data_IF_163588085106
#
_entry.id   IF_163588085106
#
_cell.length_a   1.000
_cell.length_b   1.000
_cell.length_c   1.000
_cell.angle_alpha   90.00
_cell.angle_beta   90.00
_cell.angle_gamma   90.00
#
_symmetry.space_group_name_H-M   'P 1'
#
loop_
_entity.id
_entity.type
_entity.pdbx_description
1 polymer ?
#
# COMPACT_ATOMS: atom_id res chain seq x y z
N UNK A 1 22.83 -12.71 -13.65
CA UNK A 1 23.72 -12.36 -13.66
C UNK A 1 22.64 -10.68 -13.85
N UNK A 2 23.25 -9.84 -13.24
CA UNK A 2 22.74 -8.24 -12.49
C UNK A 2 22.30 -7.41 -13.69
N UNK A 3 21.09 -7.23 -13.49
CA UNK A 3 20.13 -6.32 -14.29
C UNK A 3 21.10 -4.80 -15.33
N UNK A 4 21.76 -4.94 -14.20
CA UNK A 4 23.29 -3.41 -14.72
C UNK A 4 24.07 -3.56 -15.93
N UNK A 5 23.74 -5.23 -16.91
CA UNK A 5 24.30 -5.40 -17.55
C UNK A 5 23.60 -5.55 -19.11
N UNK A 6 22.63 -5.80 -18.62
CA UNK A 6 21.45 -6.16 -19.57
C UNK A 6 20.88 -4.44 -20.27
N UNK A 7 20.48 -4.83 -21.63
CA UNK A 7 19.88 -3.13 -21.97
C UNK A 7 18.85 -2.45 -20.79
N UNK A 8 18.62 -1.50 -21.59
CA UNK A 8 16.94 -1.12 -20.97
C UNK A 8 15.79 -1.88 -21.04
N UNK A 9 15.74 -2.79 -21.85
CA UNK A 9 14.83 -4.02 -21.91
C UNK A 9 15.74 -5.40 -21.36
N UNK A 10 15.65 -6.48 -20.46
CA UNK A 10 15.97 -7.05 -20.47
C UNK A 10 15.16 -8.07 -19.61
N UNK A 11 15.76 -9.26 -20.26
CA UNK A 11 15.40 -10.69 -19.97
C UNK A 11 15.56 -11.63 -18.91
N UNK A 12 15.25 -12.18 -17.82
CA UNK A 12 15.65 -12.77 -16.69
C UNK A 12 14.70 -14.07 -16.35
N UNK A 13 14.71 -14.76 -15.74
CA UNK A 13 14.60 -15.97 -15.18
C UNK A 13 13.81 -15.72 -13.68
N UNK A 14 12.45 -15.69 -13.43
CA UNK A 14 11.75 -16.04 -12.20
C UNK A 14 11.43 -17.32 -11.50
N UNK A 15 12.37 -18.14 -11.30
CA UNK A 15 12.47 -19.99 -10.83
C UNK A 15 11.89 -20.40 -11.96
N UNK A 16 11.10 -20.92 -13.11
CA UNK A 16 10.80 -21.47 -14.17
C UNK A 16 10.14 -20.58 -15.06
N UNK A 17 9.33 -19.67 -14.30
CA UNK A 17 8.97 -18.48 -15.09
C UNK A 17 9.70 -17.39 -16.03
N UNK A 18 9.98 -17.30 -17.09
CA UNK A 18 10.39 -15.90 -17.87
C UNK A 18 9.53 -14.86 -17.56
N UNK A 19 10.66 -13.69 -16.98
CA UNK A 19 9.90 -12.26 -17.11
C UNK A 19 11.12 -11.40 -17.85
N UNK A 20 10.34 -10.11 -18.53
CA UNK A 20 11.01 -9.12 -18.94
C UNK A 20 10.85 -8.16 -18.51
N UNK A 21 12.02 -7.09 -18.29
CA UNK A 21 11.97 -6.33 -17.43
C UNK A 21 11.90 -5.49 -18.40
N UNK A 22 11.07 -3.90 -18.21
CA UNK A 22 11.04 -2.84 -19.06
C UNK A 22 11.45 -1.75 -18.67
N UNK A 23 12.49 -1.08 -18.97
CA UNK A 23 12.71 0.16 -18.21
C UNK A 23 12.56 1.30 -18.88
N UNK A 24 12.23 1.07 -20.37
CA UNK A 24 11.32 2.76 -20.98
C UNK A 24 9.72 3.05 -20.91
N UNK A 25 9.91 4.39 -20.14
CA UNK A 25 8.88 4.68 -20.04
C UNK A 25 7.86 4.77 -20.73
N UNK A 26 7.92 5.38 -21.99
CA UNK A 26 7.02 4.53 -23.00
C UNK A 26 6.31 2.91 -22.72
N UNK A 27 7.12 2.24 -22.96
CA UNK A 27 6.50 0.76 -22.80
C UNK A 27 5.85 0.49 -21.31
N UNK A 28 6.46 1.02 -20.67
CA UNK A 28 5.74 1.25 -19.36
C UNK A 28 4.69 1.56 -19.01
N UNK A 29 4.57 2.81 -19.62
CA UNK A 29 3.34 3.15 -19.92
C UNK A 29 2.09 2.62 -20.90
N UNK A 30 2.65 2.34 -21.55
CA UNK A 30 1.41 1.28 -22.79
C UNK A 30 1.36 -0.24 -22.39
N UNK A 31 2.12 -0.45 -21.60
CA UNK A 31 1.66 -1.99 -20.76
C UNK A 31 0.63 -1.50 -19.19
N UNK A 32 0.77 -0.53 -18.68
CA UNK A 32 -0.09 0.14 -17.70
C UNK A 32 -1.34 0.41 -17.82
N UNK A 33 -1.55 1.03 -18.68
CA UNK A 33 -2.62 1.62 -19.65
C UNK A 33 -3.76 0.43 -20.21
N UNK A 34 -3.26 -0.39 -21.20
CA UNK A 34 -3.63 -1.57 -22.07
C UNK A 34 -3.99 -2.87 -21.29
N UNK A 35 -4.63 -2.64 -19.70
CA UNK A 35 -4.73 -3.84 -18.77
C UNK A 35 -6.00 -4.81 -19.33
N UNK A 36 -6.38 -4.19 -20.84
CA UNK A 36 -7.26 -5.72 -21.54
C UNK A 36 -6.09 -6.62 -21.60
N UNK A 37 -5.15 -5.94 -22.41
CA UNK A 37 -4.16 -7.14 -22.69
C UNK A 37 -3.28 -7.63 -21.80
N UNK A 38 -2.45 -6.47 -21.24
CA UNK A 38 -1.66 -6.94 -20.10
C UNK A 38 -2.07 -7.31 -18.50
N UNK A 39 -2.86 -8.39 -18.33
CA UNK A 39 -3.11 -8.78 -16.64
C UNK A 39 -1.94 -8.73 -15.95
N UNK A 40 -2.44 -8.81 -14.30
CA UNK A 40 -1.24 -8.59 -13.34
C UNK A 40 -0.28 -9.87 -13.34
N UNK A 41 0.76 -10.25 -13.17
CA UNK A 41 1.22 -11.41 -12.77
C UNK A 41 0.51 -11.52 -11.74
N UNK A 42 0.46 -13.35 -11.56
CA UNK A 42 0.11 -14.33 -10.64
C UNK A 42 0.33 -13.51 -9.21
N UNK A 43 0.21 -13.28 -8.40
CA UNK A 43 0.34 -13.20 -6.87
C UNK A 43 1.14 -14.22 -6.15
N UNK A 44 1.86 -14.28 -5.70
CA UNK A 44 2.83 -15.07 -4.87
C UNK A 44 1.57 -15.61 -3.74
N UNK A 45 1.86 -16.75 -3.60
CA UNK A 45 0.64 -17.58 -2.76
C UNK A 45 0.72 -16.93 -1.42
N UNK A 46 1.91 -16.42 -0.91
CA UNK A 46 1.11 -15.79 0.29
C UNK A 46 0.26 -14.43 0.40
N UNK A 47 0.82 -13.91 -0.56
CA UNK A 47 -0.18 -12.26 -1.12
C UNK A 47 -1.89 -12.60 -1.52
N UNK A 48 -1.78 -13.76 -2.31
CA UNK A 48 -2.87 -14.69 -2.77
C UNK A 48 -4.18 -13.95 -1.42
N UNK A 49 -3.91 -14.66 -0.02
CA UNK A 49 -4.37 -14.53 1.28
C UNK A 49 -5.05 -13.62 1.63
N UNK A 50 -3.56 -12.17 1.51
CA UNK A 50 -4.23 -10.75 1.52
C UNK A 50 -5.13 -10.13 0.53
N UNK A 51 -4.82 -10.43 -0.51
CA UNK A 51 -5.51 -9.61 -1.75
C UNK A 51 -6.41 -10.14 -1.76
N UNK A 52 -7.51 -10.89 -1.43
CA UNK A 52 -9.17 -10.95 -1.78
C UNK A 52 -9.66 -9.58 -1.99
N UNK A 53 -9.67 -9.44 -2.86
CA UNK A 53 -10.64 -8.09 -3.03
C UNK A 53 -9.76 -7.42 -4.57
N UNK A 54 -10.24 -5.85 -4.88
CA UNK A 54 -9.65 -5.23 -6.49
C UNK A 54 -8.24 -5.71 -7.02
N UNK A 55 -7.07 -6.09 -6.00
CA UNK A 55 -6.18 -6.00 -6.26
C UNK A 55 -5.94 -7.12 -7.12
N UNK A 56 -6.36 -8.23 -6.60
CA UNK A 56 -6.75 -9.50 -6.96
C UNK A 56 -7.75 -9.70 -8.80
N UNK A 57 -8.52 -8.90 -8.67
CA UNK A 57 -9.69 -8.61 -10.02
C UNK A 57 -8.91 -8.43 -10.84
N UNK A 58 -9.35 -8.92 -12.21
CA UNK A 58 -9.38 -8.97 -13.80
C UNK A 58 -10.27 -8.50 -14.75
N UNK A 59 -10.29 -7.49 -15.81
CA UNK A 59 -10.91 -6.84 -16.35
C UNK A 59 -12.01 -6.70 -15.99
N UNK A 60 -13.26 -6.71 -16.12
CA UNK A 60 -14.59 -6.72 -16.28
C UNK A 60 -15.19 -6.61 -14.03
N UNK A 61 -14.94 -7.90 -13.44
CA UNK A 61 -14.81 -7.39 -12.29
C UNK A 61 -14.43 -6.52 -11.74
N UNK A 62 -13.08 -5.63 -12.23
CA UNK A 62 -11.89 -5.45 -11.48
C UNK A 62 -12.54 -4.19 -12.11
N UNK A 63 -12.92 -3.59 -12.78
CA UNK A 63 -13.52 -2.37 -13.69
C UNK A 63 -15.28 -2.00 -12.70
N UNK A 64 -15.77 -3.06 -12.87
CA UNK A 64 -17.14 -3.03 -12.02
C UNK A 64 -16.84 -2.42 -10.32
N UNK A 65 -15.99 -3.28 -9.65
CA UNK A 65 -15.48 -3.14 -8.47
C UNK A 65 -14.90 -1.37 -8.35
N UNK A 66 -13.74 -1.41 -9.25
CA UNK A 66 -12.95 -0.13 -8.90
C UNK A 66 -14.20 1.18 -9.31
N UNK A 67 -15.02 0.74 -9.97
CA UNK A 67 -16.26 2.29 -10.16
C UNK A 67 -17.31 2.20 -9.07
N UNK A 68 -17.66 1.28 -8.43
CA UNK A 68 -18.03 1.46 -6.69
C UNK A 68 -17.25 1.83 -6.07
N UNK A 69 -15.48 1.79 -5.56
CA UNK A 69 -14.87 2.32 -5.25
C UNK A 69 -14.31 3.86 -4.87
N UNK A 70 -14.27 4.28 -6.27
CA UNK A 70 -13.68 5.70 -6.43
C UNK A 70 -14.39 6.47 -5.99
N UNK A 71 -15.68 6.85 -6.22
CA UNK A 71 -16.31 7.82 -5.36
C UNK A 71 -15.51 8.30 -3.89
N UNK A 72 -15.08 6.88 -3.35
CA UNK A 72 -14.57 6.94 -1.77
C UNK A 72 -13.29 8.16 -1.94
N UNK A 73 -12.85 8.47 -2.90
CA UNK A 73 -11.47 9.19 -2.99
C UNK A 73 -11.85 10.33 -3.76
N UNK A 74 -12.85 10.88 -3.56
CA UNK A 74 -13.09 11.74 -3.97
C UNK A 74 -12.83 13.24 -3.45
N UNK A 75 -11.95 14.01 -3.68
CA UNK A 75 -11.83 15.41 -3.20
C UNK A 75 -12.75 15.39 -1.43
N UNK A 76 -13.50 15.79 -1.88
CA UNK A 76 -14.88 16.20 -0.91
C UNK A 76 -14.94 15.22 0.09
N UNK A 77 -14.93 14.00 -0.18
CA UNK A 77 -14.69 12.68 0.56
C UNK A 77 -13.28 12.75 1.30
N UNK A 78 -12.29 13.12 0.63
CA UNK A 78 -11.05 12.80 1.08
C UNK A 78 -10.81 14.42 2.37
N UNK A 79 -11.56 15.10 1.92
CA UNK A 79 -11.07 16.58 3.13
C UNK A 79 -12.02 15.19 4.64
N UNK A 80 -12.90 15.30 4.44
CA UNK A 80 -13.36 14.22 6.18
C UNK A 80 -12.43 13.47 6.47
N UNK A 81 -11.63 12.81 5.74
CA UNK A 81 -10.06 12.21 5.74
C UNK A 81 -9.45 12.68 6.78
N UNK A 82 -9.09 13.94 6.70
CA UNK A 82 -7.94 14.81 6.97
C UNK A 82 -7.98 14.85 8.56
N UNK A 83 -9.27 14.95 9.11
CA UNK A 83 -9.52 14.73 11.07
C UNK A 83 -8.78 13.49 11.24
N UNK A 84 -8.94 12.42 10.79
CA UNK A 84 -8.35 10.97 11.26
C UNK A 84 -6.69 11.00 11.04
N UNK A 85 -6.70 12.16 9.59
CA UNK A 85 -4.97 11.71 9.60
C UNK A 85 -4.37 12.69 10.77
N UNK A 86 -4.91 13.64 10.85
CA UNK A 86 -4.37 14.50 12.15
C UNK A 86 -4.27 13.64 13.20
N UNK A 87 -5.40 13.13 13.94
CA UNK A 87 -5.51 12.50 15.15
C UNK A 87 -4.24 11.44 15.25
N UNK A 88 -4.23 10.36 14.51
CA UNK A 88 -3.16 9.35 14.12
C UNK A 88 -1.84 10.03 13.82
N UNK A 89 -1.68 10.96 13.71
CA UNK A 89 0.05 12.12 13.73
C UNK A 89 -0.15 12.27 15.17
N UNK A 90 -1.07 13.16 15.71
CA UNK A 90 -0.73 13.45 17.05
C UNK A 90 -0.80 12.49 18.28
N UNK A 91 -1.05 11.35 18.15
CA UNK A 91 -1.17 10.52 18.78
C UNK A 91 0.08 9.71 18.64
N UNK A 92 0.72 9.45 17.56
CA UNK A 92 1.85 9.36 17.24
C UNK A 92 3.53 10.10 17.68
N UNK A 93 2.92 11.53 17.65
CA UNK A 93 3.81 13.03 18.42
C UNK A 93 3.68 12.62 19.34
N UNK A 94 2.52 12.17 20.09
CA UNK A 94 2.10 12.53 21.87
C UNK A 94 2.97 11.32 22.63
N UNK A 95 3.03 10.20 21.97
CA UNK A 95 4.23 9.18 22.24
C UNK A 95 5.05 9.29 22.41
N UNK A 96 5.97 10.25 21.20
CA UNK A 96 7.24 10.53 21.00
C UNK A 96 7.37 11.52 22.40
N UNK A 97 7.02 12.93 22.62
CA UNK A 97 7.16 13.15 23.51
C UNK A 97 7.34 13.39 24.49
N UNK A 98 6.57 11.82 25.03
CA UNK A 98 6.04 10.87 26.99
C UNK A 98 7.94 10.06 26.73
N UNK A 99 8.18 10.27 25.73
CA UNK A 99 9.66 9.76 26.03
C UNK A 99 11.15 10.25 25.57
N UNK A 100 10.72 11.54 25.69
CA UNK A 100 11.87 12.54 25.91
C UNK A 100 12.18 12.65 27.19
N UNK A 101 13.64 12.46 27.78
CA UNK A 101 14.16 12.15 28.55
C UNK A 101 14.68 13.70 29.05
N UNK A 102 15.12 13.72 30.45
CA UNK A 102 14.97 14.90 31.19
C UNK A 102 15.89 16.22 30.91
N UNK A 103 17.08 15.93 29.61
CA UNK A 103 17.55 16.58 29.10
C UNK A 103 17.26 17.31 27.72
N UNK A 104 15.83 16.76 27.13
CA UNK A 104 14.81 16.78 26.37
C UNK A 104 15.17 16.75 24.86
N UNK A 105 16.07 15.46 24.50
CA UNK A 105 16.60 15.00 23.59
C UNK A 105 16.40 13.43 23.66
N UNK A 106 15.71 12.65 23.07
CA UNK A 106 15.69 10.82 22.75
C UNK A 106 16.70 10.55 21.07
N UNK A 107 16.63 9.61 21.59
CA UNK A 107 17.28 8.73 20.47
C UNK A 107 15.92 7.89 19.88
N UNK A 108 15.65 7.66 18.76
CA UNK A 108 14.23 6.59 18.37
C UNK A 108 13.85 5.97 17.51
N UNK A 109 14.20 5.07 17.15
CA UNK A 109 13.51 3.75 16.15
C UNK A 109 12.38 4.27 16.16
N UNK A 110 12.20 4.99 14.50
CA UNK A 110 10.57 5.70 14.20
C UNK A 110 9.84 4.27 12.95
N UNK A 111 10.51 3.67 12.86
CA UNK A 111 10.10 2.42 11.73
C UNK A 111 8.72 1.73 12.70
N UNK A 112 8.70 1.26 13.62
CA UNK A 112 7.62 0.72 14.63
C UNK A 112 6.74 1.87 14.39
N UNK A 113 6.61 3.25 15.00
CA UNK A 113 5.65 3.85 14.92
C UNK A 113 5.05 4.36 13.51
N UNK A 114 6.03 4.19 12.60
CA UNK A 114 5.08 4.76 10.77
C UNK A 114 4.48 3.58 10.73
N UNK A 115 4.94 2.05 10.93
CA UNK A 115 3.88 1.22 10.32
C UNK A 115 2.44 1.26 11.14
N UNK A 116 2.59 1.31 12.68
CA UNK A 116 1.25 1.75 13.38
C UNK A 116 0.26 2.82 12.96
N UNK A 117 1.32 4.19 12.59
CA UNK A 117 0.54 5.25 11.69
C UNK A 117 -0.02 5.03 10.42
N UNK A 118 0.07 4.29 9.75
CA UNK A 118 -0.41 3.91 8.25
C UNK A 118 -1.42 3.22 8.25
N UNK A 119 -1.16 1.81 9.69
CA UNK A 119 -2.06 1.10 10.18
C UNK A 119 -3.62 1.88 10.56
N UNK A 120 -3.12 2.68 11.51
CA UNK A 120 -4.61 3.57 12.27
C UNK A 120 -4.74 4.68 11.48
N UNK A 121 -4.29 5.52 10.30
CA UNK A 121 -4.94 5.71 9.11
C UNK A 121 -5.62 5.44 8.62
N UNK A 122 -5.42 4.28 7.93
CA UNK A 122 -6.64 3.36 7.44
C UNK A 122 -7.69 2.96 8.33
N UNK A 123 -7.23 2.03 9.45
CA UNK A 123 -8.46 1.60 10.37
C UNK A 123 -9.23 3.09 10.64
N UNK A 124 -8.75 3.85 10.85
CA UNK A 124 -10.03 5.09 11.27
C UNK A 124 -10.58 5.62 9.76
N UNK A 125 -10.11 5.94 8.51
CA UNK A 125 -10.55 6.57 7.63
C UNK A 125 -11.51 5.17 7.13
N UNK A 126 -11.24 4.20 6.97
CA UNK A 126 -11.81 2.98 6.19
C UNK A 126 -13.16 2.44 6.91
N UNK A 127 -12.91 2.28 8.26
CA UNK A 127 -13.25 1.50 8.87
C UNK A 127 -13.99 1.96 10.78
N UNK A 128 -13.85 3.93 10.77
CA UNK A 128 -13.89 4.42 11.82
C UNK A 128 -13.86 3.92 13.16
N UNK A 129 -12.62 3.44 13.45
CA UNK A 129 -11.67 2.25 14.44
C UNK A 129 -10.29 2.98 14.24
N UNK A 130 -9.66 2.38 15.84
CA UNK A 130 -8.26 2.83 15.79
C UNK A 130 -7.23 1.06 15.29
N UNK A 131 -6.04 1.27 15.32
CA UNK A 131 -5.35 0.55 14.65
C UNK A 131 -5.23 -0.82 15.66
N UNK A 132 -5.08 -0.21 16.90
CA UNK A 132 -4.75 -1.45 18.14
C UNK A 132 -6.09 -2.07 18.86
N UNK A 133 -7.01 -1.37 17.98
CA UNK A 133 -8.91 -2.39 18.86
C UNK A 133 -8.70 -2.88 16.92
N UNK A 134 -8.40 -2.62 16.21
CA UNK A 134 -8.66 -3.69 14.64
C UNK A 134 -7.80 -4.45 15.36
N UNK A 135 -6.67 -4.46 15.83
CA UNK A 135 -5.77 -5.74 16.32
C UNK A 135 -6.28 -7.22 17.00
N UNK A 136 -7.14 -6.59 17.64
CA UNK A 136 -7.69 -7.50 18.61
C UNK A 136 -8.81 -7.92 18.18
N UNK A 137 -9.74 -7.86 17.32
CA UNK A 137 -10.09 -8.59 16.15
C UNK A 137 -9.99 -9.77 15.48
N UNK A 138 -8.26 -10.00 15.49
CA UNK A 138 -7.82 -10.64 14.28
C UNK A 138 -7.15 -11.25 15.24
N UNK A 139 -7.02 -11.35 17.17
CA UNK A 139 -6.46 -12.01 18.00
C UNK A 139 -6.82 -13.07 18.77
N UNK A 140 -8.68 -12.77 18.25
CA UNK A 140 -9.96 -14.07 18.86
C UNK A 140 -10.12 -14.81 17.47
#
# INVERSE_FOLDING_TARGET
MGIKNAGKNSFTWLGPKPVVNIMEPELIRDVLLKHNVFQKPPPHPIGKLLAAGVIALEGEQWTKRRKIINPAFHLEKLKHMVSAFQLSCSDMVNKWEKKLSMDGSCELDIWPYLQILTGDVISRTAFGSNYEEGRRIFQL
#
